data_IF_973005625545
#
_entry.id   IF_973005625545
#
_cell.length_a   1.000
_cell.length_b   1.000
_cell.length_c   1.000
_cell.angle_alpha   90.00
_cell.angle_beta   90.00
_cell.angle_gamma   90.00
#
_symmetry.space_group_name_H-M   'P 1'
#
loop_
_entity.id
_entity.type
_entity.pdbx_description
1 polymer ?
#
# COMPACT_ATOMS: atom_id res chain seq x y z
N UNK A 1 9.49 39.97 -35.03
CA UNK A 1 9.54 39.46 -36.11
C UNK A 1 11.67 39.06 -35.64
N UNK A 2 11.37 38.21 -35.26
CA UNK A 2 12.63 37.43 -34.83
C UNK A 2 12.39 35.71 -34.54
N UNK A 3 13.05 35.59 -35.43
CA UNK A 3 13.50 33.67 -36.45
C UNK A 3 15.19 33.61 -35.16
N UNK A 4 14.71 32.60 -34.21
CA UNK A 4 16.51 32.39 -33.82
C UNK A 4 16.02 30.25 -33.38
N UNK A 5 16.36 29.77 -34.81
CA UNK A 5 17.81 29.01 -34.72
C UNK A 5 17.54 27.73 -33.83
N UNK A 6 16.87 26.26 -33.98
CA UNK A 6 17.54 25.56 -34.64
C UNK A 6 18.53 24.17 -33.68
N UNK A 7 18.03 23.63 -33.10
CA UNK A 7 18.58 22.25 -33.42
C UNK A 7 20.35 21.89 -33.12
N UNK A 8 20.39 21.12 -32.00
CA UNK A 8 21.08 19.83 -31.87
C UNK A 8 21.21 18.65 -30.76
N UNK A 9 21.13 17.41 -31.70
CA UNK A 9 21.68 16.13 -31.11
C UNK A 9 21.22 14.82 -30.19
N UNK A 10 20.68 14.22 -30.31
CA UNK A 10 20.93 12.85 -30.29
C UNK A 10 21.50 12.76 -28.81
N UNK A 11 20.99 11.51 -28.36
CA UNK A 11 22.01 10.44 -27.65
C UNK A 11 21.07 9.68 -27.97
N UNK A 12 20.80 8.28 -29.13
CA UNK A 12 20.09 7.02 -28.97
C UNK A 12 21.01 5.97 -28.03
N UNK A 13 20.47 5.69 -26.95
CA UNK A 13 20.95 4.68 -26.07
C UNK A 13 20.60 3.60 -26.34
N UNK A 14 21.44 2.40 -27.04
CA UNK A 14 21.03 1.00 -27.35
C UNK A 14 20.64 0.35 -25.78
N UNK A 15 19.69 -1.24 -26.36
CA UNK A 15 19.10 -2.03 -25.17
C UNK A 15 20.43 -2.80 -24.84
N UNK A 16 20.67 -2.87 -23.25
CA UNK A 16 21.29 -4.23 -22.86
C UNK A 16 20.60 -5.35 -22.64
N UNK A 17 20.78 -6.60 -23.59
CA UNK A 17 20.70 -7.89 -23.34
C UNK A 17 21.47 -8.45 -21.80
N UNK A 18 20.68 -8.96 -21.28
CA UNK A 18 21.14 -9.71 -20.17
C UNK A 18 20.43 -10.62 -20.98
N UNK A 19 21.52 -11.96 -21.08
CA UNK A 19 21.21 -13.31 -21.44
C UNK A 19 21.68 -13.74 -20.03
N UNK A 20 21.18 -14.86 -19.01
CA UNK A 20 22.33 -15.98 -18.86
C UNK A 20 21.72 -15.90 -17.20
N UNK A 21 20.88 -16.56 -16.77
CA UNK A 21 21.19 -17.12 -15.19
C UNK A 21 20.73 -19.11 -15.82
N UNK A 22 22.51 -19.38 -16.05
CA UNK A 22 22.51 -20.98 -15.81
C UNK A 22 21.59 -21.66 -14.71
N UNK A 23 21.00 -22.58 -15.10
CA UNK A 23 19.92 -23.87 -14.45
C UNK A 23 20.96 -24.65 -13.92
N UNK A 24 22.24 -24.59 -13.06
CA UNK A 24 22.90 -25.72 -12.43
C UNK A 24 21.92 -26.26 -11.50
N UNK A 25 21.41 -27.88 -11.82
CA UNK A 25 21.75 -28.87 -10.62
C UNK A 25 21.04 -28.62 -9.45
N UNK A 26 19.63 -28.95 -9.06
CA UNK A 26 19.30 -29.20 -7.80
C UNK A 26 19.28 -30.88 -8.09
N UNK A 27 19.97 -31.26 -7.31
CA UNK A 27 20.29 -32.84 -7.42
C UNK A 27 18.99 -33.51 -6.23
N UNK A 28 18.30 -34.33 -6.64
CA UNK A 28 17.34 -34.92 -6.24
C UNK A 28 17.73 -36.85 -5.59
N UNK A 29 18.24 -36.45 -4.29
CA UNK A 29 18.47 -37.72 -3.66
C UNK A 29 18.14 -37.66 -2.22
N UNK A 30 17.76 -38.47 -1.37
CA UNK A 30 17.51 -39.00 0.09
C UNK A 30 16.54 -38.09 0.88
N UNK A 31 15.30 -38.89 0.43
CA UNK A 31 14.18 -38.84 1.47
C UNK A 31 14.07 -40.54 1.85
N UNK A 32 14.52 -40.73 3.20
CA UNK A 32 14.70 -42.23 3.36
C UNK A 32 13.30 -42.24 4.38
N UNK A 33 12.55 -42.71 3.68
CA UNK A 33 11.42 -43.97 4.71
C UNK A 33 11.81 -43.94 5.76
N UNK A 34 11.19 -43.96 6.94
CA UNK A 34 10.89 -45.21 7.66
C UNK A 34 10.10 -44.29 9.75
N UNK A 35 8.99 -44.96 9.89
CA UNK A 35 8.44 -44.61 11.24
C UNK A 35 6.93 -43.98 11.28
N UNK A 36 5.79 -44.34 11.31
CA UNK A 36 5.25 -45.30 11.94
C UNK A 36 4.64 -44.81 12.93
N UNK A 37 3.69 -44.60 13.60
CA UNK A 37 2.70 -44.92 13.99
C UNK A 37 3.16 -44.76 15.64
N UNK A 38 1.80 -43.58 16.37
CA UNK A 38 1.58 -42.87 17.48
C UNK A 38 0.26 -42.52 17.36
N UNK A 39 -1.20 -42.96 16.99
CA UNK A 39 -1.88 -42.87 17.83
C UNK A 39 -2.65 -42.18 18.74
N UNK A 40 -2.27 -40.79 18.43
CA UNK A 40 -2.55 -40.08 19.74
C UNK A 40 -3.64 -39.18 20.10
N UNK A 41 -5.57 -39.51 20.10
CA UNK A 41 -6.16 -39.04 20.22
C UNK A 41 -6.25 -37.96 21.10
N UNK A 42 -5.53 -36.83 20.60
CA UNK A 42 -6.16 -35.18 21.38
C UNK A 42 -7.06 -34.63 20.81
N UNK A 43 -7.99 -34.97 21.72
CA UNK A 43 -9.49 -34.26 21.37
C UNK A 43 -8.74 -32.98 21.61
N UNK A 44 -8.66 -31.79 20.58
CA UNK A 44 -8.30 -30.31 20.86
C UNK A 44 -9.83 -29.79 20.93
N UNK A 45 -10.02 -29.51 21.88
CA UNK A 45 -11.44 -28.91 22.18
C UNK A 45 -11.28 -27.11 21.72
N UNK A 46 -12.87 -27.08 20.77
CA UNK A 46 -12.54 -26.13 20.19
C UNK A 46 -12.61 -24.85 20.65
N UNK A 47 -12.03 -24.64 22.05
CA UNK A 47 -12.51 -23.09 22.67
C UNK A 47 -11.28 -22.73 23.24
N UNK A 48 -10.72 -21.95 22.18
CA UNK A 48 -9.71 -21.29 22.48
C UNK A 48 -9.49 -19.88 21.47
N UNK A 49 -10.57 -19.21 20.78
CA UNK A 49 -10.20 -18.30 19.91
C UNK A 49 -10.92 -17.14 20.39
N UNK A 50 -11.36 -16.94 21.52
CA UNK A 50 -12.26 -15.91 22.36
C UNK A 50 -11.92 -14.74 22.61
N UNK A 51 -10.36 -14.72 23.13
CA UNK A 51 -9.51 -14.28 24.37
C UNK A 51 -8.52 -13.33 23.74
N UNK A 52 -7.81 -13.73 22.15
CA UNK A 52 -6.66 -12.77 21.94
C UNK A 52 -7.51 -11.25 21.20
N UNK A 53 -8.53 -10.69 21.92
CA UNK A 53 -8.70 -9.04 21.51
C UNK A 53 -7.31 -8.62 22.51
N UNK A 54 -6.54 -8.55 22.38
CA UNK A 54 -4.81 -7.94 22.98
C UNK A 54 -5.01 -6.80 22.81
N UNK A 55 -5.44 -5.74 24.26
CA UNK A 55 -4.92 -4.62 24.35
C UNK A 55 -3.79 -3.50 23.11
N UNK A 56 -3.75 -3.97 22.15
CA UNK A 56 -3.07 -2.75 20.86
C UNK A 56 -3.80 -2.04 20.65
N UNK A 57 -5.16 -1.78 20.63
CA UNK A 57 -6.35 -0.94 20.24
C UNK A 57 -6.74 0.25 20.84
N UNK A 58 -5.51 0.25 22.07
CA UNK A 58 -6.16 1.05 23.19
C UNK A 58 -5.24 2.58 23.81
N UNK A 59 -4.26 2.72 22.30
CA UNK A 59 -3.22 4.15 22.59
C UNK A 59 -3.08 4.69 21.29
N UNK A 60 -4.37 4.95 20.16
CA UNK A 60 -4.34 5.79 19.18
C UNK A 60 -5.44 7.47 19.41
N UNK A 61 -4.69 8.11 19.57
CA UNK A 61 -5.67 9.56 19.85
C UNK A 61 -6.54 9.19 18.39
N UNK A 62 -8.03 8.91 18.93
CA UNK A 62 -9.04 8.79 17.58
C UNK A 62 -8.87 10.59 17.67
N UNK A 63 -8.44 11.12 16.30
CA UNK A 63 -8.73 12.01 16.29
C UNK A 63 -10.05 12.18 15.43
N UNK A 64 -11.06 12.63 16.18
CA UNK A 64 -12.85 12.90 15.79
C UNK A 64 -12.71 14.27 14.85
N UNK A 65 -12.55 14.47 13.86
CA UNK A 65 -12.62 15.41 13.27
C UNK A 65 -14.10 16.36 13.44
N UNK A 66 -14.53 16.98 14.11
CA UNK A 66 -15.83 17.52 13.98
C UNK A 66 -15.67 18.72 12.51
N UNK A 67 -15.98 18.29 11.26
CA UNK A 67 -16.48 19.13 10.23
C UNK A 67 -17.11 20.09 10.58
N UNK A 68 -16.69 21.38 11.42
CA UNK A 68 -17.67 22.41 10.83
C UNK A 68 -16.80 23.57 10.57
N UNK A 69 -16.25 23.31 9.45
CA UNK A 69 -15.29 23.83 8.32
C UNK A 69 -15.92 23.83 7.18
N UNK A 70 -15.57 24.92 5.61
CA UNK A 70 -15.89 24.67 4.50
C UNK A 70 -14.76 23.72 4.47
N UNK A 71 -15.51 22.95 2.92
CA UNK A 71 -14.92 21.46 2.23
C UNK A 71 -13.64 21.57 2.16
N UNK A 72 -12.97 20.58 2.65
CA UNK A 72 -11.32 20.80 2.31
C UNK A 72 -10.81 21.18 1.10
N UNK A 73 -9.87 22.16 0.74
CA UNK A 73 -9.13 22.46 -0.48
C UNK A 73 -8.64 20.72 -1.21
N UNK A 74 -9.47 20.83 -2.69
CA UNK A 74 -8.68 19.81 -3.33
C UNK A 74 -7.23 19.52 -2.73
N UNK A 75 -6.97 18.24 -2.44
CA UNK A 75 -5.56 18.11 -1.94
C UNK A 75 -5.23 17.16 -3.55
N UNK A 76 -4.10 17.25 -3.80
CA UNK A 76 -4.01 16.32 -4.81
C UNK A 76 -2.04 15.99 -5.11
N UNK A 77 -1.33 14.97 -5.53
CA UNK A 77 -0.11 14.82 -5.13
C UNK A 77 0.24 13.50 -5.46
N UNK A 78 1.82 13.01 -5.66
CA UNK A 78 2.05 11.64 -5.75
C UNK A 78 2.44 11.28 -4.87
N UNK A 79 2.08 10.29 -4.60
CA UNK A 79 1.95 9.19 -3.37
C UNK A 79 2.90 7.45 -3.43
N UNK A 80 3.74 7.14 -3.30
CA UNK A 80 4.13 5.79 -3.10
C UNK A 80 3.12 4.71 -2.16
N UNK A 81 1.95 4.15 -3.02
CA UNK A 81 1.35 3.28 -2.48
C UNK A 81 1.95 1.95 -2.50
N UNK A 82 1.52 1.12 -1.31
CA UNK A 82 2.06 0.21 -0.57
C UNK A 82 1.05 -1.23 -2.15
N UNK A 83 1.50 -1.60 -2.40
CA UNK A 83 1.24 -2.81 -2.75
C UNK A 83 0.37 -4.21 -2.20
N UNK A 84 -0.61 -4.86 -2.14
CA UNK A 84 -1.13 -6.12 -0.89
C UNK A 84 -0.14 -7.29 -1.51
N UNK A 85 0.52 -7.52 -0.49
CA UNK A 85 1.27 -8.33 -0.06
C UNK A 85 1.39 -9.73 -1.26
N UNK A 86 -0.05 -10.03 -1.31
CA UNK A 86 -0.03 -11.29 -2.13
C UNK A 86 0.02 -11.22 -3.85
N UNK A 87 0.20 -9.77 -3.94
CA UNK A 87 0.87 -9.66 -5.49
C UNK A 87 1.60 -9.33 -6.03
N UNK A 88 2.66 -8.27 -5.07
CA UNK A 88 4.32 -8.03 -5.60
C UNK A 88 4.86 -8.13 -4.33
N UNK A 89 4.96 -8.85 -3.43
CA UNK A 89 6.18 -8.87 -2.25
C UNK A 89 5.57 -7.61 -1.46
N UNK A 90 4.71 -6.48 -1.62
CA UNK A 90 4.63 -5.53 -0.83
C UNK A 90 5.47 -3.93 -1.28
N UNK A 91 5.50 -4.28 -2.59
CA UNK A 91 6.27 -3.39 -3.18
C UNK A 91 5.72 -1.86 -3.12
N UNK A 92 6.25 -0.58 -2.91
CA UNK A 92 5.84 0.33 -3.08
C UNK A 92 5.79 0.88 -4.82
N UNK A 93 4.58 1.44 -4.89
CA UNK A 93 4.46 2.37 -6.77
C UNK A 93 4.07 3.84 -6.31
N UNK A 94 4.40 4.61 -7.23
CA UNK A 94 4.15 6.13 -7.43
C UNK A 94 2.54 6.06 -7.48
N UNK A 95 1.61 6.63 -7.25
CA UNK A 95 0.32 6.58 -7.59
C UNK A 95 0.07 8.06 -7.44
N UNK A 96 -0.68 9.14 -8.31
CA UNK A 96 -1.11 10.31 -8.54
C UNK A 96 -2.60 10.54 -7.61
N UNK A 97 -2.61 10.95 -6.54
CA UNK A 97 -3.47 10.75 -5.71
C UNK A 97 -4.64 11.95 -5.92
N UNK A 98 -6.10 11.85 -5.67
CA UNK A 98 -6.61 13.16 -5.74
C UNK A 98 -8.01 12.78 -4.45
N UNK A 99 -7.86 13.79 -4.08
CA UNK A 99 -8.76 13.48 -2.47
C UNK A 99 -9.47 15.30 -2.86
N UNK A 100 -10.58 14.67 -3.07
CA UNK A 100 -12.05 15.92 -3.72
C UNK A 100 -13.20 15.27 -2.52
N UNK A 101 -14.22 14.80 -3.05
CA UNK A 101 -15.68 13.99 -2.84
C UNK A 101 -15.25 12.78 -2.56
N UNK A 102 -14.08 12.44 -2.83
CA UNK A 102 -13.68 10.81 -2.75
C UNK A 102 -12.16 10.93 -3.18
N UNK A 103 -11.15 9.69 -2.31
CA UNK A 103 -9.88 9.51 -2.51
C UNK A 103 -10.12 8.95 -3.80
N UNK A 104 -9.06 9.35 -4.78
CA UNK A 104 -8.92 8.79 -5.86
C UNK A 104 -7.28 8.22 -6.07
N UNK A 105 -6.76 7.36 -6.85
CA UNK A 105 -5.44 7.23 -7.14
C UNK A 105 -5.30 6.74 -8.50
N UNK A 106 -4.51 7.06 -8.87
CA UNK A 106 -4.22 6.88 -10.94
C UNK A 106 -2.83 6.47 -10.61
N UNK A 107 -2.55 6.02 -12.20
CA UNK A 107 -1.11 5.28 -12.46
C UNK A 107 -0.42 6.95 -12.69
N UNK A 108 -0.84 7.52 -12.79
CA UNK A 108 -0.02 9.13 -13.46
C UNK A 108 -0.97 10.38 -13.48
N UNK A 109 -0.49 11.34 -13.59
CA UNK A 109 -1.59 12.36 -13.33
C UNK A 109 -2.16 12.86 -14.59
N UNK A 110 -1.52 12.09 -15.84
CA UNK A 110 -2.82 12.18 -17.31
C UNK A 110 -3.11 11.12 -17.31
N UNK A 111 -3.83 9.91 -16.48
CA UNK A 111 -4.85 9.07 -16.57
C UNK A 111 -5.98 9.76 -16.69
N UNK A 112 -6.73 9.21 -17.36
CA UNK A 112 -7.90 9.08 -17.26
C UNK A 112 -9.40 8.23 -16.48
N UNK A 113 -8.23 7.37 -16.65
CA UNK A 113 -9.29 6.05 -15.64
C UNK A 113 -8.48 5.68 -14.09
N UNK A 114 -9.07 6.03 -13.07
CA UNK A 114 -8.16 5.71 -11.68
C UNK A 114 -8.45 4.33 -11.60
N UNK A 115 -7.39 3.87 -10.60
CA UNK A 115 -7.13 2.18 -10.56
C UNK A 115 -7.88 2.16 -8.85
N UNK A 116 -8.09 2.88 -8.49
CA UNK A 116 -9.49 2.84 -7.04
C UNK A 116 -9.79 4.14 -6.51
N UNK A 117 -10.67 4.11 -6.07
CA UNK A 117 -11.67 4.86 -5.44
C UNK A 117 -11.55 4.58 -3.67
N UNK A 118 -12.54 5.12 -3.27
CA UNK A 118 -13.03 5.80 -1.43
C UNK A 118 -13.73 6.18 -1.58
N UNK A 119 -14.78 5.82 -1.64
CA UNK A 119 -16.08 7.04 -1.15
C UNK A 119 -16.36 7.18 -0.24
N UNK A 120 -16.01 8.00 0.41
CA UNK A 120 -16.65 8.37 1.83
C UNK A 120 -17.80 8.64 2.09
N UNK A 121 -18.96 9.20 1.10
CA UNK A 121 -20.24 9.13 1.32
C UNK A 121 -20.77 7.80 1.47
N UNK A 122 -20.00 6.35 1.19
CA UNK A 122 -20.83 5.39 1.43
C UNK A 122 -19.91 4.16 2.03
N UNK A 123 -18.63 4.70 2.51
CA UNK A 123 -17.94 3.75 3.44
C UNK A 123 -17.56 4.65 4.29
N UNK A 124 -17.15 4.55 5.27
CA UNK A 124 -16.34 5.27 7.16
C UNK A 124 -15.16 5.04 6.75
N UNK A 125 -14.72 5.68 6.88
CA UNK A 125 -13.19 5.16 6.58
C UNK A 125 -12.22 5.80 7.67
N UNK A 126 -11.21 5.18 8.28
CA UNK A 126 -10.09 5.99 8.84
C UNK A 126 -8.44 6.05 8.72
N UNK A 127 -8.05 7.21 9.14
CA UNK A 127 -6.99 7.35 8.67
C UNK A 127 -6.01 7.44 9.76
N UNK A 128 -4.99 7.37 9.96
CA UNK A 128 -3.85 7.02 10.82
C UNK A 128 -2.11 7.02 10.49
N UNK A 129 -1.29 8.21 10.52
CA UNK A 129 -0.39 8.15 10.87
C UNK A 129 0.44 6.64 11.54
N UNK A 130 1.75 5.75 10.57
CA UNK A 130 2.33 4.92 11.44
C UNK A 130 2.62 5.52 12.38
N UNK A 131 3.23 4.66 13.32
CA UNK A 131 4.21 4.91 14.31
C UNK A 131 5.98 4.70 14.08
N UNK A 132 5.47 3.92 13.84
CA UNK A 132 7.23 3.08 12.72
C UNK A 132 7.79 3.79 11.23
N UNK A 133 6.92 5.32 10.88
CA UNK A 133 7.34 6.10 9.90
C UNK A 133 6.28 7.55 10.05
N UNK A 134 7.05 8.18 9.99
CA UNK A 134 6.27 9.40 10.08
C UNK A 134 5.93 10.19 8.86
N UNK A 135 6.27 9.48 7.66
CA UNK A 135 6.17 9.69 6.13
C UNK A 135 5.18 8.86 6.08
N UNK A 136 4.77 7.66 6.77
CA UNK A 136 3.54 6.63 5.94
C UNK A 136 2.41 6.87 6.88
N UNK A 137 1.27 7.08 6.23
CA UNK A 137 -0.01 6.51 6.35
C UNK A 137 -1.21 5.66 6.11
N UNK A 138 -1.78 5.44 6.64
CA UNK A 138 -2.74 4.26 6.50
C UNK A 138 -4.42 4.51 6.87
N UNK A 139 -5.23 4.22 5.73
CA UNK A 139 -6.09 4.16 5.24
C UNK A 139 -6.83 2.85 5.83
N UNK A 140 -8.15 2.76 6.70
CA UNK A 140 -8.85 1.55 6.97
C UNK A 140 -10.35 1.58 6.90
N UNK A 141 -10.60 0.92 5.89
CA UNK A 141 -12.23 0.96 5.67
C UNK A 141 -12.64 0.54 6.41
N UNK A 142 -13.49 0.82 7.56
CA UNK A 142 -14.59 0.30 8.57
C UNK A 142 -15.79 -0.51 7.87
N UNK A 143 -15.73 -1.67 8.74
CA UNK A 143 -15.78 -3.17 8.24
C UNK A 143 -15.55 -4.03 6.96
N UNK A 144 -14.15 -3.57 6.44
CA UNK A 144 -13.93 -4.02 5.48
C UNK A 144 -12.32 -4.72 6.35
N UNK A 145 -11.48 -6.17 5.47
CA UNK A 145 -10.37 -6.14 6.24
C UNK A 145 -9.68 -5.56 5.30
N UNK A 146 -9.61 -4.52 4.41
CA UNK A 146 -8.96 -4.05 3.68
C UNK A 146 -8.73 -2.65 3.96
N UNK A 147 -7.49 -2.38 4.06
CA UNK A 147 -6.48 -1.38 4.16
C UNK A 147 -5.48 -0.67 3.28
N UNK A 148 -5.01 0.41 3.56
CA UNK A 148 -4.44 1.43 1.99
C UNK A 148 -3.34 1.74 2.91
N UNK A 149 -2.19 1.52 2.37
CA UNK A 149 -0.95 2.11 2.92
C UNK A 149 -0.30 2.95 1.71
N UNK A 150 0.09 4.36 2.37
CA UNK A 150 0.24 5.29 1.62
C UNK A 150 1.66 6.03 2.22
N UNK A 151 2.64 6.44 1.31
CA UNK A 151 3.74 7.08 1.72
C UNK A 151 4.54 8.64 0.99
N UNK A 152 4.97 9.48 1.82
CA UNK A 152 4.97 10.56 1.33
C UNK A 152 6.00 10.80 1.07
N UNK A 153 6.67 12.34 0.74
CA UNK A 153 8.05 12.44 0.55
C UNK A 153 8.45 13.37 2.22
N UNK A 154 7.69 13.80 2.68
CA UNK A 154 8.04 13.99 4.03
C UNK A 154 6.96 14.18 4.87
N UNK A 155 7.27 14.21 6.61
CA UNK A 155 6.19 14.14 7.28
C UNK A 155 5.01 14.99 7.72
N UNK A 156 5.57 15.86 7.16
CA UNK A 156 4.44 17.32 6.86
C UNK A 156 3.19 16.92 6.05
N UNK A 157 3.49 16.63 4.73
CA UNK A 157 2.97 16.28 4.03
C UNK A 157 1.84 15.06 4.37
N UNK A 158 2.49 14.07 5.11
CA UNK A 158 1.44 13.21 5.36
C UNK A 158 0.52 13.63 7.08
N UNK A 159 0.85 14.56 7.24
CA UNK A 159 0.81 14.98 8.43
C UNK A 159 -1.10 15.99 7.52
N UNK A 160 -1.04 16.05 6.38
CA UNK A 160 -1.84 17.62 5.91
C UNK A 160 -2.49 16.34 5.12
N UNK A 161 -2.18 14.89 4.61
CA UNK A 161 -2.99 13.99 3.97
C UNK A 161 -4.02 13.37 5.18
N UNK A 162 -3.46 13.71 6.26
CA UNK A 162 -4.53 13.01 7.82
C UNK A 162 -5.56 14.14 7.82
N UNK A 163 -4.94 15.25 7.97
CA UNK A 163 -6.33 16.27 8.48
C UNK A 163 -7.43 16.24 7.72
#
# INVERSE_FOLDING_TARGET
SCKGNMEKLRKSGSPSRFTGYSRDGFSADNISELGADGDDDHELTFESNKMFKSAAERRYPRLTVKLAAPVPTKLEGYLDKKQPKAIIFGKWKPRYCVLKDKFKYYQNEESDSHLGVIDFNKVEASVYLLPDSSDTFKITVNGSDKHFIFRTQSSDEATEWVK
#
